data_IF_252955247330
#
_entry.id   IF_252955247330
#
_cell.length_a   1.000
_cell.length_b   1.000
_cell.length_c   1.000
_cell.angle_alpha   90.00
_cell.angle_beta   90.00
_cell.angle_gamma   90.00
#
_symmetry.space_group_name_H-M   'P 1'
#
loop_
_entity.id
_entity.type
_entity.pdbx_description
1 polymer ?
#
# COMPACT_ATOMS: atom_id res chain seq x y z
N UNK A 1 -7.92 -41.62 37.54
CA UNK A 1 -9.17 -40.63 36.97
C UNK A 1 -7.86 -39.54 36.86
N UNK A 2 -7.51 -39.37 35.43
CA UNK A 2 -6.90 -38.05 35.04
C UNK A 2 -7.88 -37.52 33.74
N UNK A 3 -7.97 -35.72 34.33
CA UNK A 3 -8.46 -35.41 32.94
C UNK A 3 -7.40 -34.98 32.40
N UNK A 4 -7.26 -35.03 31.36
CA UNK A 4 -6.07 -33.99 29.96
C UNK A 4 -7.43 -32.91 29.55
N UNK A 5 -6.52 -31.35 29.81
CA UNK A 5 -7.37 -30.45 29.66
C UNK A 5 -6.71 -30.23 27.91
N UNK A 6 -7.93 -30.58 27.15
CA UNK A 6 -7.72 -30.16 25.97
C UNK A 6 -7.98 -28.57 25.49
N UNK A 7 -6.88 -27.81 25.35
CA UNK A 7 -7.33 -26.65 25.06
C UNK A 7 -7.63 -26.43 23.97
N UNK A 8 -8.58 -26.21 23.59
CA UNK A 8 -9.59 -25.70 22.27
C UNK A 8 -8.54 -24.26 22.03
N UNK A 9 -7.79 -24.91 20.90
CA UNK A 9 -7.21 -24.16 19.84
C UNK A 9 -8.62 -23.29 18.97
N UNK A 10 -9.39 -22.33 19.54
CA UNK A 10 -9.82 -21.76 18.36
C UNK A 10 -9.03 -20.96 17.58
N UNK A 11 -8.91 -21.66 16.64
CA UNK A 11 -8.77 -21.15 14.70
C UNK A 11 -9.46 -19.97 14.65
N UNK A 12 -8.81 -18.81 15.06
CA UNK A 12 -9.25 -17.53 14.20
C UNK A 12 -9.54 -18.12 12.89
N UNK A 13 -11.03 -17.82 11.86
CA UNK A 13 -10.94 -18.46 10.98
C UNK A 13 -10.20 -17.02 9.96
N UNK A 14 -9.27 -17.59 9.39
CA UNK A 14 -8.16 -16.78 8.46
C UNK A 14 -9.07 -15.83 7.76
N UNK A 15 -9.27 -14.72 7.64
CA UNK A 15 -10.29 -13.75 6.93
C UNK A 15 -9.72 -13.94 5.55
N UNK A 16 -10.35 -15.01 4.83
CA UNK A 16 -9.89 -15.38 3.27
C UNK A 16 -10.05 -13.75 2.70
N UNK A 17 -9.41 -13.21 2.49
CA UNK A 17 -9.75 -12.09 1.05
C UNK A 17 -9.38 -13.19 -0.17
N UNK A 18 -10.41 -12.71 -1.01
CA UNK A 18 -10.91 -13.43 -1.99
C UNK A 18 -9.73 -12.59 -3.13
N UNK A 19 -8.84 -13.54 -3.37
CA UNK A 19 -8.16 -13.07 -4.30
C UNK A 19 -8.27 -13.08 -5.83
N UNK A 20 -9.53 -13.19 -6.12
CA UNK A 20 -10.06 -12.71 -7.54
C UNK A 20 -11.70 -12.29 -7.07
N UNK A 21 -12.22 -11.84 -8.28
CA UNK A 21 -13.46 -11.36 -7.90
C UNK A 21 -14.18 -12.92 -7.53
N UNK A 22 -15.80 -12.71 -7.22
CA UNK A 22 -16.33 -14.13 -6.63
C UNK A 22 -17.30 -14.90 -8.54
N UNK A 23 -16.47 -16.35 -8.35
CA UNK A 23 -16.51 -16.95 -9.20
C UNK A 23 -15.51 -17.06 -9.93
N UNK A 24 -14.25 -16.51 -9.81
CA UNK A 24 -12.99 -16.72 -10.66
C UNK A 24 -12.38 -17.41 -9.54
N UNK A 25 -11.35 -18.11 -10.31
CA UNK A 25 -10.33 -19.21 -9.84
C UNK A 25 -8.70 -18.48 -9.68
N UNK A 26 -8.41 -18.60 -8.72
CA UNK A 26 -6.76 -17.89 -8.51
C UNK A 26 -5.77 -18.65 -8.48
N UNK A 27 -4.66 -18.21 -9.22
CA UNK A 27 -3.35 -18.38 -9.72
C UNK A 27 -2.58 -18.09 -8.90
N UNK A 28 -2.00 -18.85 -7.48
CA UNK A 28 -0.89 -17.91 -6.31
C UNK A 28 0.48 -17.92 -7.01
N UNK A 29 1.10 -18.72 -8.50
CA UNK A 29 2.12 -18.46 -9.04
C UNK A 29 2.78 -17.20 -10.02
N UNK A 30 0.82 -16.81 -10.53
CA UNK A 30 1.13 -15.71 -11.51
C UNK A 30 0.68 -14.40 -10.85
N UNK A 31 -0.28 -14.64 -9.93
CA UNK A 31 -0.93 -13.88 -9.47
C UNK A 31 -2.16 -13.53 -9.84
N UNK A 32 -2.82 -14.35 -11.37
CA UNK A 32 -3.21 -14.64 -12.43
C UNK A 32 -4.86 -15.12 -11.69
N UNK A 33 -5.96 -14.66 -12.23
CA UNK A 33 -7.31 -14.53 -11.81
C UNK A 33 -7.84 -15.37 -13.47
N UNK A 34 -8.83 -16.54 -13.29
CA UNK A 34 -8.98 -16.91 -14.49
C UNK A 34 -10.76 -17.10 -14.49
N UNK A 35 -11.74 -17.00 -15.32
CA UNK A 35 -12.98 -17.03 -14.93
C UNK A 35 -13.84 -17.90 -16.36
N UNK A 36 -13.91 -18.70 -16.18
CA UNK A 36 -14.34 -19.82 -16.94
C UNK A 36 -16.13 -19.79 -17.49
N UNK A 37 -16.37 -19.17 -19.06
CA UNK A 37 -18.06 -18.90 -19.22
C UNK A 37 -17.97 -20.06 -19.89
N UNK A 38 -19.52 -20.61 -19.72
CA UNK A 38 -20.00 -21.46 -20.77
C UNK A 38 -21.05 -21.05 -21.50
N UNK A 39 -20.89 -19.38 -22.02
CA UNK A 39 -21.26 -19.03 -22.16
C UNK A 39 -20.64 -19.29 -23.85
N UNK A 40 -21.66 -19.42 -25.09
CA UNK A 40 -20.75 -19.36 -26.59
C UNK A 40 -20.96 -18.09 -27.38
N UNK A 41 -19.60 -17.85 -27.68
CA UNK A 41 -19.75 -16.89 -28.85
C UNK A 41 -18.94 -17.03 -30.03
N UNK A 42 -19.16 -16.90 -30.88
CA UNK A 42 -18.62 -16.84 -32.14
C UNK A 42 -17.71 -16.03 -32.91
N UNK A 43 -16.59 -15.58 -31.98
CA UNK A 43 -15.52 -14.90 -31.99
C UNK A 43 -14.22 -15.11 -31.13
N UNK A 44 -13.14 -14.73 -30.80
CA UNK A 44 -11.90 -13.80 -30.33
C UNK A 44 -12.60 -12.86 -29.54
N UNK A 45 -12.98 -11.29 -30.83
CA UNK A 45 -13.44 -10.26 -30.23
C UNK A 45 -14.42 -10.11 -29.83
N UNK A 46 -15.97 -11.06 -29.55
CA UNK A 46 -16.80 -10.90 -28.64
C UNK A 46 -16.48 -11.41 -27.39
N UNK A 47 -15.55 -12.72 -27.46
CA UNK A 47 -15.18 -13.26 -26.07
C UNK A 47 -14.57 -11.78 -25.26
N UNK A 48 -13.62 -11.33 -25.67
CA UNK A 48 -12.80 -10.76 -25.28
C UNK A 48 -13.44 -9.09 -24.71
N UNK A 49 -14.52 -8.80 -25.86
CA UNK A 49 -15.80 -7.84 -25.63
C UNK A 49 -16.18 -8.37 -23.89
N UNK A 50 -16.52 -9.49 -23.84
CA UNK A 50 -17.29 -10.08 -23.09
C UNK A 50 -16.12 -9.83 -21.43
N UNK A 51 -15.01 -10.45 -21.82
CA UNK A 51 -14.21 -10.45 -20.62
C UNK A 51 -13.82 -8.84 -20.18
N UNK A 52 -13.66 -7.78 -20.97
CA UNK A 52 -13.69 -6.21 -20.86
C UNK A 52 -14.46 -6.25 -20.10
N UNK A 53 -15.90 -6.06 -20.15
CA UNK A 53 -17.14 -6.13 -19.81
C UNK A 53 -17.30 -6.60 -18.21
N UNK A 54 -16.66 -7.71 -18.48
CA UNK A 54 -16.81 -8.86 -16.80
C UNK A 54 -15.76 -8.21 -15.91
N UNK A 55 -15.48 -7.32 -14.70
CA UNK A 55 -14.72 -7.25 -14.64
C UNK A 55 -13.66 -6.68 -15.07
N UNK A 56 -13.27 -6.17 -16.16
CA UNK A 56 -12.07 -5.38 -16.52
C UNK A 56 -10.90 -6.66 -16.97
N UNK A 57 -11.50 -7.72 -17.40
CA UNK A 57 -10.36 -8.74 -17.57
C UNK A 57 -9.90 -9.09 -19.17
N UNK A 58 -9.19 -9.79 -19.67
CA UNK A 58 -9.15 -10.13 -20.94
C UNK A 58 -9.43 -11.67 -21.51
N UNK A 59 -9.65 -11.86 -22.78
CA UNK A 59 -9.48 -13.04 -23.12
C UNK A 59 -8.23 -13.63 -22.94
N UNK A 60 -7.64 -15.14 -22.18
CA UNK A 60 -6.75 -15.43 -21.56
C UNK A 60 -5.45 -15.78 -22.98
N UNK A 61 -4.26 -15.30 -22.07
CA UNK A 61 -3.21 -15.79 -22.78
C UNK A 61 -2.69 -16.83 -22.03
N UNK A 62 -1.56 -17.37 -22.78
CA UNK A 62 -0.93 -18.69 -21.98
C UNK A 62 0.92 -18.24 -22.48
N UNK A 63 1.26 -17.93 -21.42
CA UNK A 63 2.36 -17.32 -21.27
C UNK A 63 3.89 -18.25 -21.00
N UNK A 64 3.46 -19.89 -20.25
CA UNK A 64 4.19 -20.69 -19.92
C UNK A 64 3.80 -21.90 -19.74
N UNK A 65 4.38 -23.01 -19.62
CA UNK A 65 3.99 -24.10 -19.14
C UNK A 65 2.96 -24.50 -17.91
N UNK A 66 3.34 -23.97 -16.99
CA UNK A 66 2.53 -23.22 -15.50
C UNK A 66 0.78 -23.34 -15.83
N UNK A 67 1.60 -22.23 -16.87
CA UNK A 67 -0.32 -21.35 -16.94
C UNK A 67 -1.09 -22.37 -17.65
N UNK A 68 0.07 -23.10 -18.94
CA UNK A 68 -1.19 -24.01 -19.81
C UNK A 68 -1.78 -25.05 -19.07
N UNK A 69 -1.04 -25.68 -18.31
CA UNK A 69 -1.19 -26.81 -16.81
C UNK A 69 -2.34 -26.37 -16.00
N UNK A 70 -2.49 -24.60 -15.38
CA UNK A 70 -3.15 -24.19 -14.92
C UNK A 70 -4.73 -23.86 -15.02
N UNK A 71 -4.65 -23.49 -16.55
CA UNK A 71 -5.88 -23.12 -17.68
C UNK A 71 -6.61 -24.56 -17.90
N UNK A 72 -5.68 -25.53 -18.55
CA UNK A 72 -6.23 -26.73 -18.98
C UNK A 72 -6.80 -27.39 -17.81
N UNK A 73 -6.59 -27.33 -16.52
CA UNK A 73 -7.32 -27.97 -15.26
C UNK A 73 -8.12 -27.37 -14.74
N UNK A 74 -8.70 -25.80 -14.90
CA UNK A 74 -9.88 -25.41 -15.08
C UNK A 74 -10.77 -25.36 -15.95
N UNK A 75 -10.79 -25.84 -16.94
CA UNK A 75 -11.31 -26.28 -18.13
C UNK A 75 -11.97 -28.25 -17.58
N UNK A 76 -10.70 -28.70 -17.86
CA UNK A 76 -11.78 -30.10 -17.39
C UNK A 76 -12.20 -30.62 -16.24
N UNK A 77 -11.96 -29.53 -15.30
CA UNK A 77 -12.57 -29.75 -13.81
C UNK A 77 -14.46 -29.47 -14.34
N UNK A 78 -14.68 -28.62 -15.64
CA UNK A 78 -15.83 -28.14 -15.84
C UNK A 78 -16.49 -28.96 -16.65
N UNK A 79 -16.21 -30.40 -16.68
CA UNK A 79 -17.45 -31.32 -16.87
C UNK A 79 -17.94 -31.90 -17.85
N UNK A 80 -17.05 -31.90 -19.39
CA UNK A 80 -17.46 -32.22 -21.17
C UNK A 80 -15.77 -32.82 -21.70
N UNK A 81 -15.88 -33.43 -22.72
CA UNK A 81 -15.01 -34.01 -23.72
C UNK A 81 -15.51 -33.82 -25.14
N UNK A 82 -14.46 -33.81 -26.14
CA UNK A 82 -13.21 -32.93 -26.05
C UNK A 82 -13.54 -31.63 -26.27
N UNK A 83 -12.86 -30.25 -24.99
CA UNK A 83 -13.53 -28.75 -25.39
C UNK A 83 -12.55 -28.31 -26.54
N UNK A 84 -12.85 -27.46 -26.85
CA UNK A 84 -12.25 -26.16 -27.69
C UNK A 84 -13.24 -24.95 -26.89
N UNK A 85 -11.90 -24.05 -26.43
CA UNK A 85 -12.21 -22.65 -26.27
C UNK A 85 -11.74 -21.76 -26.77
N UNK A 86 -12.45 -20.40 -26.98
CA UNK A 86 -11.57 -19.44 -27.06
C UNK A 86 -10.49 -18.65 -26.05
N UNK A 87 -9.25 -18.31 -27.21
CA UNK A 87 -7.97 -17.68 -26.38
C UNK A 87 -7.51 -17.04 -26.91
N UNK A 88 -7.01 -15.71 -26.26
CA UNK A 88 -6.94 -14.42 -26.71
C UNK A 88 -5.59 -14.15 -27.97
N UNK A 89 -5.24 -15.80 -28.55
CA UNK A 89 -4.30 -15.52 -29.41
C UNK A 89 -4.78 -15.07 -30.87
N UNK A 90 -3.95 -14.30 -31.61
CA UNK A 90 -4.17 -13.69 -32.83
C UNK A 90 -2.81 -14.08 -34.00
N UNK A 91 -3.09 -13.50 -35.04
CA UNK A 91 -2.30 -13.94 -35.98
C UNK A 91 -2.15 -12.38 -37.01
N UNK A 92 -1.28 -12.62 -37.66
CA UNK A 92 -1.39 -11.05 -38.83
C UNK A 92 -1.23 -11.93 -40.37
N UNK A 93 -1.40 -10.93 -41.21
CA UNK A 93 -0.97 -11.57 -42.38
C UNK A 93 -0.20 -12.28 -43.30
N UNK A 94 1.33 -12.12 -42.39
CA UNK A 94 2.50 -13.02 -42.69
C UNK A 94 2.73 -14.10 -41.51
N UNK A 95 1.64 -14.36 -40.37
CA UNK A 95 1.32 -15.58 -39.45
C UNK A 95 1.88 -15.21 -38.20
N UNK A 96 2.68 -14.16 -37.89
CA UNK A 96 3.23 -13.73 -36.84
C UNK A 96 2.33 -13.82 -35.92
N UNK A 97 2.51 -14.25 -34.40
CA UNK A 97 1.24 -14.03 -33.43
C UNK A 97 1.28 -13.12 -32.41
N UNK A 98 0.33 -12.61 -31.91
CA UNK A 98 0.43 -11.73 -30.83
C UNK A 98 -0.79 -12.49 -29.94
N UNK A 99 -0.42 -11.55 -28.59
CA UNK A 99 -1.92 -11.99 -27.87
C UNK A 99 -2.38 -10.46 -27.66
N UNK A 100 -3.81 -11.08 -27.25
CA UNK A 100 -4.64 -9.33 -27.76
C UNK A 100 -4.78 -8.42 -26.54
N UNK A 101 -3.91 -8.98 -25.02
CA UNK A 101 -3.82 -8.20 -24.29
C UNK A 101 -2.28 -7.62 -24.16
N UNK A 102 -1.89 -7.96 -25.28
CA UNK A 102 -0.35 -7.16 -25.37
C UNK A 102 0.88 -8.07 -24.50
N UNK A 103 0.16 -9.22 -24.51
CA UNK A 103 1.67 -10.10 -23.48
C UNK A 103 2.43 -10.35 -24.65
N UNK A 104 3.82 -10.63 -24.61
CA UNK A 104 4.63 -10.98 -25.08
C UNK A 104 4.42 -12.85 -25.52
N UNK A 105 4.68 -13.19 -26.88
CA UNK A 105 4.59 -14.32 -27.08
C UNK A 105 6.07 -15.18 -27.23
N UNK A 106 5.37 -16.32 -25.52
CA UNK A 106 7.03 -16.70 -25.12
C UNK A 106 7.08 -18.08 -24.65
N UNK A 107 5.62 -18.41 -25.07
CA UNK A 107 5.20 -20.26 -25.32
C UNK A 107 3.73 -20.22 -26.42
N UNK A 108 4.51 -21.14 -26.99
CA UNK A 108 3.18 -21.50 -28.08
C UNK A 108 2.86 -23.27 -27.42
N UNK A 109 2.10 -23.78 -27.50
CA UNK A 109 2.01 -25.86 -27.67
C UNK A 109 1.01 -25.63 -28.67
N UNK A 110 1.10 -25.76 -30.01
CA UNK A 110 0.42 -26.17 -31.49
C UNK A 110 -0.24 -27.53 -31.08
N UNK A 111 -1.24 -27.89 -31.77
CA UNK A 111 -1.84 -29.23 -31.90
C UNK A 111 -0.90 -29.49 -33.02
N UNK A 112 -1.41 -31.27 -33.12
CA UNK A 112 -0.31 -31.39 -34.16
C UNK A 112 -0.99 -31.44 -35.62
N UNK A 113 -0.41 -31.33 -37.05
CA UNK A 113 -1.12 -30.32 -37.90
C UNK A 113 -1.50 -28.93 -37.92
N UNK A 114 -1.94 -28.44 -36.73
CA UNK A 114 -2.37 -26.83 -36.69
C UNK A 114 -1.48 -25.84 -37.23
N UNK A 115 0.27 -26.26 -37.34
CA UNK A 115 0.75 -25.21 -37.48
C UNK A 115 0.68 -24.32 -39.15
N UNK A 116 0.11 -25.65 -39.69
CA UNK A 116 -0.36 -24.92 -41.47
C UNK A 116 -1.32 -24.41 -41.99
N UNK A 117 -2.04 -23.75 -40.75
CA UNK A 117 -3.15 -23.01 -41.48
C UNK A 117 -3.19 -21.30 -40.24
N UNK A 118 -2.20 -21.07 -40.38
CA UNK A 118 -1.81 -20.13 -39.15
C UNK A 118 -2.16 -18.82 -40.12
N UNK A 119 -1.98 -18.64 -41.54
CA UNK A 119 -1.32 -17.65 -42.01
C UNK A 119 -3.76 -17.05 -41.80
N UNK A 120 -3.69 -15.72 -41.50
CA UNK A 120 -4.80 -14.85 -41.47
C UNK A 120 -5.74 -15.75 -40.28
N UNK A 121 -5.51 -16.54 -39.81
CA UNK A 121 -6.41 -16.65 -38.60
C UNK A 121 -6.66 -15.66 -37.05
N UNK A 122 -8.10 -14.92 -37.13
CA UNK A 122 -7.95 -14.20 -35.81
C UNK A 122 -8.89 -14.56 -35.08
N UNK A 123 -8.97 -15.93 -34.50
CA UNK A 123 -9.71 -17.04 -33.78
C UNK A 123 -8.57 -18.25 -33.75
N UNK A 124 -8.71 -18.15 -32.36
CA UNK A 124 -7.52 -19.33 -31.54
C UNK A 124 -8.19 -19.65 -30.43
N UNK A 125 -8.52 -21.52 -30.59
CA UNK A 125 -9.19 -22.06 -29.77
C UNK A 125 -7.91 -22.53 -28.88
N UNK A 126 -8.10 -22.98 -27.55
CA UNK A 126 -7.09 -24.25 -27.02
C UNK A 126 -7.93 -25.16 -26.69
N UNK A 127 -7.27 -26.68 -27.68
CA UNK A 127 -7.66 -27.83 -27.24
C UNK A 127 -7.26 -28.53 -26.50
N UNK A 128 -8.51 -29.19 -25.57
CA UNK A 128 -7.71 -30.69 -24.48
C UNK A 128 -8.53 -31.35 -24.46
N UNK A 129 -8.10 -32.57 -23.24
CA UNK A 129 -8.48 -33.68 -23.46
C UNK A 129 -8.66 -34.39 -24.32
N UNK A 130 -7.35 -34.42 -25.59
CA UNK A 130 -7.33 -34.68 -26.65
C UNK A 130 -5.69 -35.25 -26.81
N UNK A 131 -5.46 -36.61 -26.96
CA UNK A 131 -3.91 -36.65 -27.70
C UNK A 131 -3.03 -35.55 -28.36
N UNK A 132 -3.54 -34.72 -28.93
CA UNK A 132 -3.18 -33.74 -30.09
C UNK A 132 -3.84 -32.54 -29.00
N UNK A 133 -3.43 -32.25 -27.93
CA UNK A 133 -4.13 -30.74 -27.05
C UNK A 133 -3.25 -29.95 -27.44
N UNK A 134 -3.29 -28.24 -27.34
CA UNK A 134 -2.59 -27.03 -27.57
C UNK A 134 -3.95 -26.18 -28.40
N UNK A 135 -3.26 -25.17 -29.02
CA UNK A 135 -3.76 -24.30 -29.56
C UNK A 135 -3.98 -24.35 -31.12
N UNK A 136 -5.30 -24.11 -31.12
CA UNK A 136 -5.60 -24.50 -32.99
C UNK A 136 -6.41 -23.54 -33.10
N UNK A 137 -5.84 -22.35 -34.61
CA UNK A 137 -6.90 -21.88 -35.84
C UNK A 137 -8.14 -22.60 -35.64
N UNK A 138 -8.98 -21.67 -35.02
CA UNK A 138 -10.89 -22.28 -35.70
C UNK A 138 -10.86 -21.13 -36.94
N UNK A 139 -12.15 -21.58 -37.57
CA UNK A 139 -12.54 -19.75 -38.39
C UNK A 139 -13.52 -19.59 -37.09
N UNK A 140 -13.35 -18.61 -37.09
CA UNK A 140 -14.41 -17.70 -36.91
C UNK A 140 -15.89 -18.04 -37.28
N UNK A 141 -16.68 -17.92 -36.40
CA UNK A 141 -18.29 -18.28 -36.70
C UNK A 141 -18.69 -19.41 -36.13
N UNK A 142 -17.70 -20.24 -35.47
CA UNK A 142 -18.00 -21.21 -34.73
C UNK A 142 -18.68 -20.65 -33.42
N UNK A 143 -19.27 -21.31 -32.78
CA UNK A 143 -19.75 -21.18 -30.68
C UNK A 143 -18.89 -21.94 -30.49
N UNK A 144 -18.07 -21.39 -29.21
CA UNK A 144 -17.15 -21.53 -28.66
C UNK A 144 -17.46 -21.26 -26.79
N UNK A 145 -17.61 -21.66 -26.00
CA UNK A 145 -17.05 -21.34 -24.78
C UNK A 145 -15.74 -20.49 -24.52
N UNK A 146 -15.44 -19.62 -23.79
CA UNK A 146 -14.10 -19.01 -23.69
C UNK A 146 -13.45 -18.73 -22.53
N UNK A 147 -12.22 -18.56 -21.73
CA UNK A 147 -11.71 -18.41 -20.62
C UNK A 147 -11.36 -16.52 -20.56
N UNK A 148 -12.02 -16.10 -19.67
CA UNK A 148 -11.57 -14.80 -19.22
C UNK A 148 -10.14 -14.87 -18.56
N UNK A 149 -9.27 -14.14 -18.50
CA UNK A 149 -8.17 -13.91 -17.39
C UNK A 149 -8.24 -12.33 -16.97
N UNK A 150 -7.67 -12.18 -16.11
CA UNK A 150 -7.39 -10.79 -15.60
C UNK A 150 -6.05 -10.91 -14.07
N UNK A 151 -5.43 -9.83 -14.31
CA UNK A 151 -4.23 -9.58 -12.94
C UNK A 151 -5.48 -9.98 -11.73
N UNK A 152 -5.31 -10.62 -10.80
CA UNK A 152 -5.99 -10.51 -9.80
C UNK A 152 -6.08 -8.92 -8.98
N UNK A 153 -7.24 -8.35 -9.57
CA UNK A 153 -7.77 -6.64 -9.45
C UNK A 153 -7.31 -5.84 -8.65
N UNK A 154 -6.79 -6.38 -7.39
CA UNK A 154 -5.72 -5.99 -6.18
C UNK A 154 -4.33 -6.86 -6.42
N UNK A 155 -2.91 -6.15 -6.47
CA UNK A 155 -2.63 -5.78 -5.57
C UNK A 155 -2.94 -6.43 -3.96
N UNK A 156 -4.01 -6.51 -3.45
CA UNK A 156 -4.59 -6.95 -2.83
C UNK A 156 -3.82 -6.43 -1.13
N UNK A 157 -3.91 -7.38 -0.45
CA UNK A 157 -3.97 -7.11 0.66
C UNK A 157 -1.92 -7.91 0.97
N UNK A 158 -0.91 -6.53 1.04
CA UNK A 158 0.33 -6.90 1.10
C UNK A 158 0.72 -6.79 3.06
N UNK A 159 0.78 -7.50 3.33
CA UNK A 159 0.97 -7.71 4.93
C UNK A 159 2.65 -7.46 5.18
N UNK A 160 2.86 -6.44 5.96
CA UNK A 160 4.53 -6.35 6.27
C UNK A 160 4.56 -5.88 8.03
N UNK A 161 5.08 -7.43 8.47
CA UNK A 161 5.68 -7.43 10.16
C UNK A 161 7.00 -7.28 10.42
N UNK A 162 7.62 -6.69 9.65
CA UNK A 162 9.04 -6.63 10.11
C UNK A 162 8.81 -5.19 10.41
N UNK A 163 10.22 -4.86 11.50
CA UNK A 163 10.23 -3.40 12.31
C UNK A 163 10.59 -2.24 11.37
N UNK A 164 10.67 -2.40 10.38
CA UNK A 164 11.14 -1.74 9.15
C UNK A 164 11.17 -2.17 7.48
N UNK A 165 10.62 -1.60 6.77
CA UNK A 165 10.56 -1.85 5.24
C UNK A 165 10.47 -0.58 3.99
N UNK A 166 10.58 -1.27 3.04
CA UNK A 166 10.32 -0.28 2.03
C UNK A 166 9.03 -0.59 1.46
N UNK A 167 7.74 0.34 0.78
CA UNK A 167 6.68 -0.65 -0.39
C UNK A 167 6.61 0.47 -1.02
N UNK A 168 6.64 -0.88 -2.07
CA UNK A 168 6.44 0.16 -3.76
C UNK A 168 4.74 -0.22 -4.06
N UNK A 169 4.64 1.09 -5.06
CA UNK A 169 3.55 0.76 -6.07
C UNK A 169 3.62 -0.38 -6.88
N UNK A 170 2.38 -1.33 -7.84
CA UNK A 170 2.76 -1.95 -8.45
C UNK A 170 3.53 -1.48 -9.50
N UNK A 171 4.31 -2.58 -10.38
CA UNK A 171 5.31 -2.27 -11.76
C UNK A 171 6.05 -0.96 -11.47
N UNK A 172 6.53 -0.15 -10.12
CA UNK A 172 7.77 1.06 -9.91
C UNK A 172 8.91 0.12 -10.18
N UNK A 173 9.78 1.25 -10.65
CA UNK A 173 9.80 2.39 -11.25
C UNK A 173 8.99 2.57 -12.45
N UNK A 174 8.27 1.64 -13.24
CA UNK A 174 7.48 1.40 -14.48
C UNK A 174 6.01 2.36 -14.19
N UNK A 175 5.02 2.50 -14.68
CA UNK A 175 4.08 3.04 -14.29
C UNK A 175 2.99 1.53 -13.56
N UNK A 176 2.06 2.28 -12.89
CA UNK A 176 1.37 1.46 -12.07
C UNK A 176 -0.08 1.10 -13.44
N UNK A 177 -0.90 -0.16 -12.64
CA UNK A 177 -1.71 0.03 -13.84
C UNK A 177 -2.91 0.57 -13.79
N UNK A 178 -4.16 0.53 -14.20
CA UNK A 178 -5.12 1.14 -14.05
C UNK A 178 -6.30 -0.07 -13.35
N UNK A 179 -7.38 0.44 -12.80
CA UNK A 179 -8.03 -0.01 -12.02
C UNK A 179 -7.56 -0.98 -10.62
N UNK A 180 -6.24 -0.28 -10.01
CA UNK A 180 -5.97 -1.34 -8.91
C UNK A 180 -6.96 -0.50 -7.68
N UNK A 181 -6.72 -1.41 -6.38
CA UNK A 181 -7.31 -1.36 -5.03
C UNK A 181 -6.50 -1.98 -3.93
N UNK A 182 -5.41 -1.74 -4.14
CA UNK A 182 -4.17 -2.03 -3.28
C UNK A 182 -4.08 -1.82 -1.47
N UNK A 183 -3.96 -3.19 -0.54
CA UNK A 183 -3.74 -2.85 0.73
C UNK A 183 -2.60 -2.77 0.86
N UNK A 184 -1.51 -1.76 1.72
CA UNK A 184 -0.43 -2.21 2.14
C UNK A 184 -0.49 -1.97 3.89
N UNK A 185 -0.74 -3.05 4.88
CA UNK A 185 -0.93 -3.45 6.11
C UNK A 185 0.34 -3.54 6.78
N UNK A 186 0.54 -3.05 7.65
CA UNK A 186 1.47 -2.68 8.08
C UNK A 186 1.37 -3.53 9.65
N UNK A 187 1.69 -4.16 10.78
CA UNK A 187 1.38 -5.10 11.78
C UNK A 187 2.73 -5.01 12.48
N UNK A 188 3.06 -4.21 13.05
CA UNK A 188 4.63 -4.40 14.27
C UNK A 188 3.92 -5.71 15.00
N UNK A 189 5.32 -6.24 15.54
CA UNK A 189 4.95 -7.74 16.29
C UNK A 189 4.81 -6.82 17.96
N UNK A 190 5.23 -6.25 18.08
CA UNK A 190 5.39 -5.43 19.22
C UNK A 190 4.19 -4.32 19.70
N UNK A 191 3.14 -3.95 20.35
CA UNK A 191 2.16 -3.11 20.49
C UNK A 191 2.69 -2.52 21.22
N UNK A 192 3.63 -1.86 21.51
CA UNK A 192 4.24 -0.96 22.35
C UNK A 192 5.17 -0.15 21.62
N UNK A 193 5.32 -0.25 20.42
CA UNK A 193 5.85 0.37 19.15
C UNK A 193 4.49 1.21 17.95
N UNK A 194 5.15 2.36 17.51
CA UNK A 194 4.29 2.97 16.79
C UNK A 194 4.95 3.24 15.48
N UNK A 195 4.05 2.94 14.00
CA UNK A 195 4.58 2.88 13.07
C UNK A 195 4.71 4.47 12.54
N UNK A 196 6.36 4.35 11.86
CA UNK A 196 6.15 5.64 10.98
C UNK A 196 7.10 5.46 9.44
N UNK A 197 6.01 6.21 9.15
CA UNK A 197 6.06 5.90 7.50
C UNK A 197 6.73 7.51 7.14
N UNK A 198 7.60 7.17 5.95
CA UNK A 198 7.92 8.33 5.09
C UNK A 198 7.44 8.47 3.69
N UNK A 199 7.02 9.09 3.24
CA UNK A 199 6.99 9.12 1.11
C UNK A 199 8.43 9.87 0.95
N UNK A 200 8.94 8.55 0.07
CA UNK A 200 10.45 9.17 -0.75
C UNK A 200 10.15 9.27 -2.23
N UNK A 201 9.07 8.98 -2.65
CA UNK A 201 8.45 9.12 -3.95
C UNK A 201 7.13 9.17 -3.99
N UNK A 202 6.51 10.15 -5.04
CA UNK A 202 5.14 10.16 -5.62
C UNK A 202 4.99 10.44 -6.63
N UNK A 203 4.32 10.00 -7.57
CA UNK A 203 3.70 10.41 -8.77
C UNK A 203 2.74 9.44 -9.26
N UNK A 204 1.31 9.66 -9.23
CA UNK A 204 0.00 9.66 -8.95
C UNK A 204 -1.00 10.26 -10.04
N UNK A 205 -1.35 10.26 -10.86
CA UNK A 205 -2.54 10.67 -11.78
C UNK A 205 -3.56 11.88 -10.58
N UNK A 206 -3.56 13.11 -10.68
CA UNK A 206 -4.45 14.07 -10.22
C UNK A 206 -6.15 13.85 -10.00
N UNK A 207 -6.32 14.04 -8.93
CA UNK A 207 -8.05 13.67 -8.74
C UNK A 207 -8.61 12.61 -8.64
N UNK A 208 -8.43 11.61 -9.63
CA UNK A 208 -8.80 10.42 -9.99
C UNK A 208 -8.09 9.07 -9.10
N UNK A 209 -6.56 8.96 -9.00
CA UNK A 209 -6.16 8.58 -8.22
C UNK A 209 -5.99 8.63 -6.78
N UNK A 210 -5.38 7.89 -6.17
CA UNK A 210 -4.94 8.23 -4.50
C UNK A 210 -4.23 6.93 -3.55
N UNK A 211 -3.49 7.46 -2.98
CA UNK A 211 -2.65 6.78 -1.86
C UNK A 211 -3.62 7.62 -0.48
N UNK A 212 -4.24 6.94 -0.01
CA UNK A 212 -4.61 7.45 1.99
C UNK A 212 -3.72 6.21 2.67
N UNK A 213 -3.22 7.22 3.71
CA UNK A 213 -2.69 6.09 4.84
C UNK A 213 -4.25 6.21 6.13
N UNK A 214 -4.33 5.00 6.39
CA UNK A 214 -4.94 5.24 7.97
C UNK A 214 -4.16 4.70 9.14
N UNK A 215 -4.34 5.52 10.21
CA UNK A 215 -4.35 5.26 11.66
C UNK A 215 -5.08 4.16 12.05
N UNK A 216 -4.12 2.79 11.79
CA UNK A 216 -4.82 1.67 11.93
C UNK A 216 -5.46 0.77 10.82
N UNK A 217 -6.28 -0.28 10.87
CA UNK A 217 -7.07 -0.71 9.87
C UNK A 217 -7.29 0.22 8.25
N UNK A 218 -8.06 -0.38 7.46
CA UNK A 218 -8.95 0.85 6.35
C UNK A 218 -10.19 0.66 6.94
N UNK A 219 -10.79 -0.33 7.57
CA UNK A 219 -12.54 -0.35 7.96
C UNK A 219 -12.64 0.45 9.08
N UNK A 220 -11.32 0.58 9.87
CA UNK A 220 -11.59 0.95 11.67
C UNK A 220 -10.97 2.64 11.83
N UNK A 221 -9.73 2.35 11.28
CA UNK A 221 -8.78 3.43 11.24
C UNK A 221 -8.99 5.00 10.61
N UNK A 222 -8.54 5.86 11.08
CA UNK A 222 -8.82 7.17 10.67
C UNK A 222 -7.83 7.39 9.47
N UNK A 223 -8.09 8.02 8.53
CA UNK A 223 -7.38 8.73 7.13
C UNK A 223 -6.72 9.75 7.90
N UNK A 224 -4.74 9.75 7.98
CA UNK A 224 -4.06 10.57 8.48
C UNK A 224 -3.26 11.20 7.42
N UNK A 225 -3.24 10.79 6.09
CA UNK A 225 -2.99 11.13 4.66
C UNK A 225 -3.62 11.11 3.93
N UNK A 226 -4.22 11.74 2.52
CA UNK A 226 -4.75 11.07 1.42
C UNK A 226 -3.66 12.36 0.13
N UNK A 227 -3.05 11.36 -0.34
CA UNK A 227 -1.99 11.74 -1.46
C UNK A 227 -2.86 11.95 -2.79
N UNK A 228 -2.53 12.73 -3.79
CA UNK A 228 -3.17 12.50 -4.85
C UNK A 228 -1.99 13.64 -5.51
N UNK A 229 -2.10 13.33 -7.23
CA UNK A 229 -1.27 14.49 -8.21
C UNK A 229 -0.68 15.28 -7.99
N UNK A 230 -1.37 16.71 -6.98
CA UNK A 230 -1.17 17.73 -7.11
C UNK A 230 -0.62 17.90 -5.92
N UNK A 231 0.07 16.94 -5.19
CA UNK A 231 0.85 17.37 -4.48
C UNK A 231 2.47 16.91 -4.59
N UNK A 232 3.12 18.35 -4.81
CA UNK A 232 4.89 18.30 -4.73
C UNK A 232 5.24 17.23 -3.59
N UNK A 233 5.81 16.69 -3.68
CA UNK A 233 7.25 16.18 -2.95
C UNK A 233 7.84 16.78 -1.41
N UNK A 234 8.35 17.97 -2.30
CA UNK A 234 8.56 19.24 -1.07
C UNK A 234 7.79 19.45 -0.02
N UNK A 235 6.45 19.44 -0.18
CA UNK A 235 5.02 20.21 0.33
C UNK A 235 5.05 19.04 1.37
N UNK A 236 4.99 17.15 1.12
CA UNK A 236 4.94 15.98 2.19
C UNK A 236 5.68 16.28 3.09
N UNK A 237 5.11 16.21 4.29
CA UNK A 237 5.82 15.65 5.50
C UNK A 237 6.66 14.99 5.54
N UNK A 238 7.39 15.14 6.00
CA UNK A 238 8.83 14.17 6.20
C UNK A 238 8.90 13.06 6.42
N UNK A 239 7.65 12.88 7.91
CA UNK A 239 7.18 11.52 7.91
C UNK A 239 5.49 11.25 8.36
N UNK A 240 4.86 10.36 8.41
CA UNK A 240 3.72 10.34 9.36
C UNK A 240 4.05 9.69 10.49
N UNK A 241 3.35 9.22 11.97
CA UNK A 241 3.59 8.61 12.75
C UNK A 241 1.92 7.86 13.15
N UNK A 242 1.44 6.36 13.17
CA UNK A 242 0.71 6.07 13.91
C UNK A 242 0.30 6.28 15.15
N UNK A 243 -0.63 5.61 15.63
CA UNK A 243 -0.80 5.88 16.68
C UNK A 243 -1.27 4.74 17.66
N UNK A 244 -0.92 3.39 16.73
CA UNK A 244 -0.60 1.97 17.01
C UNK A 244 0.57 1.28 16.54
N UNK A 245 0.60 0.30 16.74
CA UNK A 245 1.60 -0.90 15.68
C UNK A 245 0.42 -1.33 14.89
N UNK A 246 -0.27 -0.38 14.18
CA UNK A 246 -0.98 -1.00 12.74
C UNK A 246 -0.88 0.43 12.11
N UNK A 247 -0.51 -0.01 10.76
CA UNK A 247 -1.13 0.96 9.91
C UNK A 247 -0.93 0.72 8.68
N UNK A 248 -1.96 1.42 7.71
CA UNK A 248 -2.70 0.70 6.15
C UNK A 248 -2.54 1.72 5.71
N UNK A 249 -1.67 1.39 4.28
CA UNK A 249 -1.75 2.25 3.03
C UNK A 249 -2.36 1.84 2.17
N UNK A 250 -3.52 2.35 1.73
CA UNK A 250 -4.62 1.67 0.40
C UNK A 250 -4.24 2.80 -0.89
N UNK A 251 -3.88 2.30 -1.98
CA UNK A 251 -3.77 2.83 -3.23
C UNK A 251 -4.73 2.35 -4.22
N UNK A 252 -5.54 3.41 -4.72
CA UNK A 252 -6.86 3.40 -5.62
C UNK A 252 -6.37 3.93 -6.78
N UNK A 253 -6.54 3.05 -8.17
CA UNK A 253 -6.12 4.24 -9.62
C UNK A 253 -7.54 3.72 -9.77
N UNK A 254 -7.81 4.58 -10.70
CA UNK A 254 -9.07 4.84 -11.64
C UNK A 254 -9.15 3.94 -13.21
N UNK A 255 -9.77 4.24 -14.31
CA UNK A 255 -9.62 3.54 -15.48
C UNK A 255 -8.74 3.87 -16.44
N UNK A 256 -7.65 4.98 -16.57
CA UNK A 256 -7.57 5.94 -17.13
C UNK A 256 -6.15 6.25 -16.63
N UNK A 257 -5.02 6.83 -17.34
CA UNK A 257 -3.96 7.69 -17.01
C UNK A 257 -2.89 6.81 -16.38
N UNK A 258 -1.95 6.28 -16.17
CA UNK A 258 -0.81 6.04 -15.10
C UNK A 258 0.46 6.88 -14.77
N UNK A 259 1.09 6.48 -14.07
CA UNK A 259 1.91 7.54 -13.44
C UNK A 259 2.87 6.74 -12.87
N UNK A 260 4.66 6.95 -12.02
CA UNK A 260 5.13 6.25 -11.84
C UNK A 260 4.41 5.67 -10.37
N UNK A 261 4.20 6.04 -9.66
CA UNK A 261 3.07 5.28 -8.19
C UNK A 261 4.00 6.15 -7.05
N UNK A 262 4.23 5.19 -6.09
CA UNK A 262 4.72 5.54 -5.29
C UNK A 262 5.83 4.95 -4.50
N UNK A 263 7.15 5.19 -3.55
CA UNK A 263 7.66 4.51 -2.87
C UNK A 263 7.47 5.09 -1.34
N UNK A 264 7.28 4.32 -0.54
CA UNK A 264 7.47 4.61 1.01
C UNK A 264 8.00 3.52 1.59
N UNK A 265 8.93 4.41 2.51
CA UNK A 265 9.56 3.68 3.72
C UNK A 265 8.91 3.20 4.87
N UNK A 266 8.86 2.23 6.19
CA UNK A 266 8.47 2.67 7.29
C UNK A 266 9.25 2.07 8.22
N UNK A 267 9.07 2.69 9.35
CA UNK A 267 10.18 1.82 10.81
C UNK A 267 9.01 2.27 11.68
N UNK A 268 9.82 1.19 12.41
CA UNK A 268 9.34 1.07 14.42
C UNK A 268 10.11 2.26 15.02
N UNK A 269 9.00 3.15 15.72
CA UNK A 269 9.32 3.99 16.56
C UNK A 269 8.78 3.60 17.98
N UNK A 270 9.52 3.67 19.18
CA UNK A 270 8.85 3.53 20.49
C UNK A 270 8.40 4.25 21.24
N UNK A 271 6.80 4.35 21.38
CA UNK A 271 5.77 4.91 21.90
C UNK A 271 6.63 5.86 22.99
N UNK A 272 7.40 5.65 23.95
CA UNK A 272 7.71 6.41 24.74
C UNK A 272 8.15 7.75 24.07
N UNK A 273 9.02 7.72 22.66
CA UNK A 273 9.58 9.02 22.56
C UNK A 273 8.53 9.13 21.15
N UNK A 274 7.42 8.95 21.48
CA UNK A 274 6.21 10.00 20.68
C UNK A 274 5.17 9.81 21.11
N UNK A 275 5.12 11.52 21.74
CA UNK A 275 4.32 11.99 22.90
C UNK A 275 3.06 12.66 22.30
N UNK A 276 1.60 12.28 21.86
CA UNK A 276 0.45 13.21 21.64
C UNK A 276 -0.22 13.52 22.72
N UNK A 277 -0.04 14.97 23.37
CA UNK A 277 -1.19 15.66 23.99
C UNK A 277 -2.37 16.69 23.17
N UNK A 278 -3.50 16.20 23.79
CA UNK A 278 -4.59 16.77 22.72
C UNK A 278 -5.38 17.40 24.10
N UNK A 279 -5.79 18.66 24.02
CA UNK A 279 -6.46 19.43 25.26
C UNK A 279 -6.33 20.76 24.87
N UNK A 280 -7.35 21.71 26.17
CA UNK A 280 -6.63 23.09 26.82
C UNK A 280 -5.35 23.41 27.14
N UNK A 281 -4.92 22.63 27.92
CA UNK A 281 -3.55 22.90 28.69
C UNK A 281 -2.35 21.32 28.88
N UNK A 282 -1.60 21.04 29.15
CA UNK A 282 -1.11 20.43 29.68
C UNK A 282 0.42 20.31 30.18
N UNK A 283 1.72 19.20 29.61
CA UNK A 283 2.61 19.49 30.47
C UNK A 283 3.38 18.38 28.96
N UNK A 284 4.30 18.82 28.98
CA UNK A 284 5.17 17.79 28.25
C UNK A 284 7.10 18.11 28.92
N UNK A 285 7.45 16.69 28.58
CA UNK A 285 8.99 16.89 29.44
C UNK A 285 10.09 16.09 28.41
N UNK A 286 10.93 16.20 28.37
CA UNK A 286 12.37 15.41 27.76
C UNK A 286 12.16 13.79 28.88
N UNK A 287 11.92 12.47 28.09
CA UNK A 287 12.36 11.32 28.49
C UNK A 287 13.23 11.83 30.08
N UNK A 288 12.95 11.05 31.39
CA UNK A 288 13.28 10.67 31.94
C UNK A 288 13.52 11.74 33.10
N UNK A 289 12.91 13.24 32.72
CA UNK A 289 12.94 14.53 33.38
C UNK A 289 12.44 13.74 35.02
N UNK A 290 12.58 14.19 35.80
CA UNK A 290 13.98 15.20 36.13
C UNK A 290 15.12 14.89 36.07
N UNK A 291 15.14 13.36 36.00
CA UNK A 291 16.60 12.73 35.38
C UNK A 291 16.95 13.20 34.28
N UNK A 292 18.29 12.87 34.03
CA UNK A 292 19.17 13.26 32.80
C UNK A 292 18.24 12.54 31.45
N UNK A 293 18.37 12.63 30.18
CA UNK A 293 17.63 12.31 29.12
C UNK A 293 18.49 11.45 28.87
N UNK A 294 18.21 10.30 27.72
CA UNK A 294 19.02 9.35 27.62
C UNK A 294 20.12 9.79 25.68
N UNK A 295 21.24 9.26 25.72
CA UNK A 295 22.03 9.44 24.65
C UNK A 295 21.44 8.96 23.42
N UNK A 296 21.88 9.26 22.01
CA UNK A 296 21.57 8.97 21.05
C UNK A 296 19.83 8.95 21.01
N UNK A 297 19.35 9.46 21.35
CA UNK A 297 17.69 9.44 21.50
C UNK A 297 16.89 10.55 20.36
N UNK A 298 15.75 10.69 19.74
CA UNK A 298 15.04 11.28 19.47
C UNK A 298 13.74 11.01 19.72
N UNK A 299 13.05 12.73 20.29
CA UNK A 299 12.12 12.61 20.57
C UNK A 299 11.11 13.08 20.10
N UNK A 300 9.54 12.78 19.85
CA UNK A 300 8.64 14.08 18.74
C UNK A 300 7.64 14.29 19.55
N UNK A 301 6.59 15.02 19.93
CA UNK A 301 5.86 15.75 20.35
C UNK A 301 4.79 16.20 19.61
N UNK A 302 3.42 16.45 19.71
CA UNK A 302 2.55 16.61 18.79
C UNK A 302 1.62 17.29 20.16
N UNK A 303 1.27 18.58 19.87
CA UNK A 303 0.36 19.10 21.37
C UNK A 303 -0.64 19.47 20.12
N UNK A 304 -1.85 19.50 20.05
CA UNK A 304 -3.51 19.35 19.27
C UNK A 304 -4.24 20.09 20.31
N UNK A 305 -4.36 21.66 20.28
CA UNK A 305 -5.56 22.39 20.80
C UNK A 305 -6.30 22.65 20.43
N UNK A 306 -7.94 22.81 20.67
CA UNK A 306 -8.90 23.30 20.28
C UNK A 306 -8.83 24.13 18.87
N UNK A 307 -9.76 23.86 18.18
CA UNK A 307 -10.06 25.11 16.85
C UNK A 307 -10.45 26.19 17.18
N UNK A 308 -9.66 26.92 16.53
CA UNK A 308 -9.85 28.27 17.17
C UNK A 308 -8.98 29.00 18.16
N UNK A 309 -7.97 28.10 18.46
CA UNK A 309 -7.18 28.82 19.73
C UNK A 309 -5.77 28.49 19.01
N UNK A 310 -5.05 29.20 19.48
CA UNK A 310 -3.50 29.11 19.81
C UNK A 310 -2.93 28.33 21.03
N UNK A 311 -1.73 28.04 20.64
CA UNK A 311 -0.54 27.15 21.81
C UNK A 311 0.37 28.27 22.02
N UNK A 312 0.13 28.52 23.61
CA UNK A 312 1.45 28.96 23.90
C UNK A 312 2.08 27.93 24.89
N UNK A 313 3.38 28.11 24.83
CA UNK A 313 4.37 26.80 25.32
C UNK A 313 5.26 28.15 26.41
N UNK A 314 5.49 27.57 27.79
CA UNK A 314 6.40 28.29 28.64
C UNK A 314 6.94 27.10 29.26
N UNK A 315 8.48 27.38 29.41
CA UNK A 315 9.58 26.57 29.41
C UNK A 315 9.71 26.75 31.25
N UNK A 316 9.43 25.69 31.92
CA UNK A 316 9.75 25.40 33.57
C UNK A 316 10.82 25.17 33.61
N UNK A 317 12.17 24.50 32.77
CA UNK A 317 12.89 24.33 32.51
C UNK A 317 14.00 23.84 31.37
N UNK A 318 15.22 24.14 31.35
CA UNK A 318 15.74 23.48 29.87
C UNK A 318 17.27 23.83 30.20
N UNK A 319 17.98 22.51 30.04
CA UNK A 319 18.88 22.43 30.34
C UNK A 319 19.47 21.18 29.30
N UNK A 320 20.11 21.52 27.90
CA UNK A 320 20.80 20.54 26.96
C UNK A 320 21.84 20.87 26.61
N UNK A 321 22.94 19.45 26.12
CA UNK A 321 24.08 20.05 24.70
C UNK A 321 24.04 21.25 24.02
N UNK A 322 24.79 21.96 24.19
CA UNK A 322 25.17 23.35 23.34
C UNK A 322 25.27 22.76 21.81
N UNK A 323 25.45 21.54 21.58
CA UNK A 323 26.42 21.64 20.14
C UNK A 323 25.52 20.29 19.34
N UNK A 324 25.09 19.25 20.40
CA UNK A 324 24.67 17.85 19.98
C UNK A 324 23.22 17.73 20.53
N UNK A 325 22.76 18.59 21.09
CA UNK A 325 21.32 18.42 21.49
C UNK A 325 20.79 19.67 20.61
N UNK A 326 19.31 19.44 20.65
CA UNK A 326 18.58 20.05 19.73
C UNK A 326 17.13 20.10 20.61
N UNK A 327 16.60 21.34 20.39
CA UNK A 327 14.80 21.16 20.89
C UNK A 327 14.16 21.70 19.45
N UNK A 328 13.79 21.59 18.27
CA UNK A 328 12.71 22.50 17.65
C UNK A 328 11.60 22.20 17.89
N UNK A 329 10.83 23.71 17.45
CA UNK A 329 9.54 23.68 17.43
C UNK A 329 8.97 24.19 16.34
N UNK A 330 7.83 23.70 15.63
CA UNK A 330 7.50 23.60 14.35
C UNK A 330 5.62 24.53 14.18
N UNK A 331 5.67 24.91 14.10
CA UNK A 331 3.99 25.75 13.89
C UNK A 331 2.84 25.20 13.28
N UNK A 332 2.55 23.79 13.47
CA UNK A 332 1.58 23.07 12.55
C UNK A 332 2.03 21.38 12.72
N UNK A 333 1.54 20.84 12.38
CA UNK A 333 1.17 18.88 12.04
C UNK A 333 2.47 18.45 12.20
N UNK A 334 3.48 19.20 11.51
CA UNK A 334 5.38 18.56 11.23
C UNK A 334 5.99 19.37 11.01
N UNK A 335 7.62 18.88 10.81
CA UNK A 335 8.66 19.50 10.62
C UNK A 335 9.15 20.25 9.04
N UNK A 336 7.97 20.22 8.51
CA UNK A 336 7.96 20.81 7.07
C UNK A 336 7.29 21.96 7.09
N UNK A 337 6.46 22.37 8.40
CA UNK A 337 5.43 23.37 8.78
C UNK A 337 7.05 24.64 9.12
N UNK A 338 6.44 25.85 8.97
CA UNK A 338 7.62 27.07 9.87
C UNK A 338 7.88 26.77 10.91
N UNK A 339 9.52 26.99 11.10
CA UNK A 339 9.83 26.50 12.79
C UNK A 339 9.54 27.82 13.53
N UNK A 340 9.47 27.64 14.62
CA UNK A 340 9.39 29.15 15.71
C UNK A 340 10.40 29.22 16.17
N UNK A 341 11.07 28.40 16.89
CA UNK A 341 12.16 28.53 16.78
C UNK A 341 13.04 26.97 17.04
N UNK A 342 14.53 27.30 17.59
CA UNK A 342 15.19 25.79 17.61
C UNK A 342 16.14 26.32 19.08
N UNK A 343 16.24 25.58 19.85
CA UNK A 343 16.96 25.52 21.62
C UNK A 343 18.31 24.37 21.74
N UNK A 344 19.11 25.13 22.41
CA UNK A 344 20.38 24.29 22.68
C UNK A 344 20.91 24.69 23.92
N UNK A 345 21.93 24.08 24.47
CA UNK A 345 22.35 24.85 25.92
C UNK A 345 21.26 24.85 27.27
N UNK A 346 21.73 25.53 28.10
CA UNK A 346 21.86 26.06 29.12
C UNK A 346 20.95 27.60 29.27
N UNK A 347 19.70 27.63 29.28
CA UNK A 347 18.43 28.45 28.96
C UNK A 347 18.01 28.80 30.77
N UNK A 348 18.31 29.86 31.47
CA UNK A 348 17.87 30.08 32.86
C UNK A 348 16.52 30.61 32.44
N UNK A 349 15.71 30.01 33.15
CA UNK A 349 14.20 30.42 33.19
C UNK A 349 13.46 30.70 34.49
N UNK A 350 13.36 32.03 34.38
CA UNK A 350 12.71 32.18 36.14
C UNK A 350 11.42 32.94 36.00
N UNK A 351 10.71 33.40 37.04
CA UNK A 351 9.74 34.16 37.03
C UNK A 351 10.02 35.95 36.56
N UNK A 352 11.08 35.67 36.93
CA UNK A 352 11.42 37.57 35.51
C UNK A 352 11.95 37.05 34.17
N UNK A 353 12.27 36.03 34.36
CA UNK A 353 12.33 36.59 32.71
C UNK A 353 11.78 34.77 32.25
N UNK A 354 10.59 34.27 31.78
CA UNK A 354 9.90 33.32 31.37
C UNK A 354 10.16 32.94 29.83
N UNK A 355 10.85 31.54 29.51
CA UNK A 355 11.34 31.52 28.12
C UNK A 355 9.46 30.52 27.59
N UNK A 356 9.11 31.90 26.75
CA UNK A 356 7.05 31.41 26.29
C UNK A 356 7.45 31.64 24.62
N UNK A 357 7.02 30.87 24.26
CA UNK A 357 6.59 30.94 22.94
C UNK A 357 5.64 31.09 22.33
N UNK A 358 4.70 31.07 21.34
CA UNK A 358 3.31 31.18 20.80
C UNK A 358 3.40 30.74 19.48
N UNK A 359 2.21 29.81 19.14
CA UNK A 359 1.75 29.58 18.03
C UNK A 359 1.09 30.35 17.10
N UNK A 360 0.92 29.99 15.54
CA UNK A 360 0.06 30.45 14.84
C UNK A 360 -1.35 29.99 14.62
N UNK A 361 -1.25 28.56 14.94
CA UNK A 361 -2.48 27.32 14.76
C UNK A 361 -2.29 26.84 15.87
N UNK A 362 -3.39 26.18 15.64
CA UNK A 362 -3.95 25.32 17.18
C UNK A 362 -3.26 23.67 17.18
N UNK A 363 -2.26 23.58 16.49
CA UNK A 363 -1.33 22.57 16.26
C UNK A 363 0.16 22.85 16.66
N UNK A 364 1.04 22.23 17.31
CA UNK A 364 2.51 22.46 17.61
C UNK A 364 3.02 21.22 17.43
N UNK A 365 4.26 21.15 16.59
CA UNK A 365 5.40 19.79 16.52
C UNK A 365 6.30 19.83 17.16
N UNK A 366 6.65 19.61 17.86
CA UNK A 366 8.19 19.61 18.89
C UNK A 366 8.69 18.24 18.25
N UNK A 367 10.42 18.75 18.11
CA UNK A 367 11.40 17.28 17.53
C UNK A 367 12.35 17.81 18.65
N UNK A 368 12.93 16.90 19.80
CA UNK A 368 14.21 16.71 20.55
C UNK A 368 15.08 15.80 20.08
N UNK A 369 16.29 16.22 19.70
CA UNK A 369 17.13 14.95 19.34
C UNK A 369 18.74 15.42 20.00
N UNK A 370 19.03 14.47 20.40
CA UNK A 370 20.02 14.41 21.70
C UNK A 370 21.30 13.25 20.50
N UNK A 371 22.15 13.74 20.51
CA UNK A 371 23.17 13.07 19.90
C UNK A 371 24.92 13.42 20.73
N UNK A 372 24.60 13.84 22.15
CA UNK A 372 25.58 14.18 23.38
C UNK A 372 26.03 12.32 24.04
N UNK A 373 26.68 12.71 24.57
CA UNK A 373 27.57 11.48 25.12
C UNK A 373 27.09 11.31 26.85
N UNK A 374 27.00 13.03 27.19
CA UNK A 374 26.91 13.39 28.39
C UNK A 374 25.83 14.10 28.22
N UNK A 375 24.42 13.55 28.82
CA UNK A 375 22.79 14.30 29.10
C UNK A 375 23.01 14.75 29.87
N UNK A 376 22.31 15.93 29.90
CA UNK A 376 21.27 16.68 31.15
C UNK A 376 20.27 16.39 31.13
N UNK A 377 19.80 17.45 32.39
CA UNK A 377 18.76 16.71 32.77
C UNK A 377 17.20 17.81 31.19
N UNK A 378 17.76 17.85 30.08
CA UNK A 378 16.11 18.40 29.55
C UNK A 378 15.71 19.28 29.65
N UNK A 379 14.45 19.02 29.21
CA UNK A 379 12.85 20.06 29.24
C UNK A 379 12.28 19.92 30.11
N UNK A 380 11.49 21.32 30.37
CA UNK A 380 10.11 20.55 31.08
C UNK A 380 9.50 22.21 30.62
N UNK A 381 7.82 21.82 29.94
CA UNK A 381 7.39 22.66 29.48
C UNK A 381 5.68 22.54 29.79
N UNK A 382 5.12 23.75 30.05
CA UNK A 382 3.21 23.89 29.71
C UNK A 382 3.14 24.74 28.98
N UNK A 383 2.14 23.85 28.49
CA UNK A 383 1.18 24.73 27.39
C UNK A 383 -0.34 24.87 27.53
N UNK A 384 -0.67 25.90 26.95
CA UNK A 384 -1.91 26.28 27.09
C UNK A 384 -2.69 26.75 26.28
N UNK A 385 -4.22 26.53 25.51
CA UNK A 385 -4.61 27.41 24.20
C UNK A 385 -5.14 28.22 24.66
N UNK A 386 -4.94 29.24 24.08
CA UNK A 386 -5.00 30.81 24.18
C UNK A 386 -6.47 31.03 22.62
N UNK A 387 -6.98 31.99 22.94
CA UNK A 387 -8.14 32.42 22.22
C UNK A 387 -7.56 33.42 21.56
N UNK A 388 -7.19 33.54 20.01
CA UNK A 388 -6.96 34.37 19.35
C UNK A 388 -7.22 35.99 19.23
#
# INVERSE_FOLDING_TARGET
>A
MKYSLYVLLILIPAIFCTNCPDGWVYQATTSQCYYYSDLVVNSNDQAATFCSNYSGGSLVSILSPDDYNFVTNIIETSGGSPYLIWIGLESNNLGALSWIDGSKVNYTKFSDNSTADLIQSNCFALRTKSPNDGFVPLSCGLNQPFLCKQHSSSCGLNLFTNSSGTILSPNYPSNYDNGLSCEYKIVLPDSSKLVRLSMTFLDIEQKWDYLRVYDGTKETGVIIANYTGDQEYSTLPSYLIGSSNVLTLYFYTDKTFTAKGFQAKYSSVSQLYYIKQNGTSGEISSTNYPQNYDPWESQYYIITAPPGTVVKMEFVYFETSRYDTELEIYDGKSTSYKRITSLSGSLVTDSSKPLIFRSTQNVVTLFFTAYDLYPLRGFDMIWSAEYQ
#
